data_IF_553189356114
#
_entry.id   IF_553189356114
#
_cell.length_a   1.000
_cell.length_b   1.000
_cell.length_c   1.000
_cell.angle_alpha   90.00
_cell.angle_beta   90.00
_cell.angle_gamma   90.00
#
_symmetry.space_group_name_H-M   'P 1'
#
loop_
_entity.id
_entity.type
_entity.pdbx_description
1 polymer ?
2 water ?
#
# COMPACT_ATOMS: atom_id res chain seq x y z
N UNK A 1 -22.54 -15.10 15.02
CA UNK A 1 -21.57 -14.36 15.83
C UNK A 1 -20.52 -13.82 14.85
N UNK A 2 -19.58 -13.00 15.32
CA UNK A 2 -18.62 -12.36 14.42
C UNK A 2 -17.33 -13.17 14.39
N UNK A 3 -17.03 -13.76 13.24
CA UNK A 3 -15.71 -14.37 13.03
C UNK A 3 -14.68 -13.28 12.77
N UNK A 4 -13.47 -13.49 13.28
CA UNK A 4 -12.33 -12.62 13.01
C UNK A 4 -11.50 -13.21 11.89
N UNK A 5 -11.02 -12.35 10.99
CA UNK A 5 -10.13 -12.81 9.93
C UNK A 5 -9.08 -11.75 9.67
N UNK A 6 -7.87 -12.17 9.35
CA UNK A 6 -6.84 -11.23 8.94
C UNK A 6 -6.01 -11.84 7.82
N UNK A 7 -5.44 -10.97 7.01
CA UNK A 7 -4.57 -11.40 5.93
C UNK A 7 -3.55 -10.30 5.72
N UNK A 8 -2.34 -10.70 5.35
CA UNK A 8 -1.26 -9.76 5.11
C UNK A 8 -0.89 -9.79 3.64
N UNK A 9 -0.47 -8.62 3.14
CA UNK A 9 0.07 -8.49 1.79
C UNK A 9 1.35 -7.67 1.86
N UNK A 10 2.21 -7.87 0.87
CA UNK A 10 3.42 -7.08 0.80
C UNK A 10 3.88 -6.95 -0.64
N UNK A 11 4.36 -5.77 -1.01
CA UNK A 11 4.92 -5.54 -2.34
C UNK A 11 6.25 -4.82 -2.21
N UNK A 12 7.25 -5.34 -2.91
CA UNK A 12 8.54 -4.71 -3.04
C UNK A 12 8.60 -4.02 -4.40
N UNK A 13 9.26 -2.87 -4.47
CA UNK A 13 9.38 -2.19 -5.75
C UNK A 13 10.71 -1.45 -5.81
N UNK A 14 11.13 -1.13 -7.04
CA UNK A 14 12.35 -0.37 -7.29
C UNK A 14 12.00 0.76 -8.25
N UNK A 15 12.47 1.97 -7.95
CA UNK A 15 12.17 3.14 -8.75
C UNK A 15 13.43 3.92 -9.10
N UNK A 16 13.38 4.58 -10.24
CA UNK A 16 14.45 5.45 -10.72
C UNK A 16 13.90 6.86 -10.82
N UNK A 17 14.55 7.78 -10.14
CA UNK A 17 14.08 9.14 -10.04
C UNK A 17 15.12 10.09 -10.64
N UNK A 18 14.80 11.39 -10.63
CA UNK A 18 15.68 12.34 -11.31
C UNK A 18 17.04 12.45 -10.63
N UNK A 19 17.06 12.46 -9.29
CA UNK A 19 18.29 12.66 -8.54
C UNK A 19 18.91 11.38 -8.01
N UNK A 20 18.15 10.28 -7.93
CA UNK A 20 18.64 9.04 -7.37
C UNK A 20 17.94 7.88 -8.06
N UNK A 21 18.69 6.82 -8.37
CA UNK A 21 18.11 5.64 -8.99
C UNK A 21 18.27 4.43 -8.07
N UNK A 22 17.57 3.36 -8.44
CA UNK A 22 17.65 2.11 -7.71
C UNK A 22 17.06 2.13 -6.31
N UNK A 23 16.02 2.93 -6.09
CA UNK A 23 15.41 3.07 -4.77
C UNK A 23 14.48 1.88 -4.57
N UNK A 24 14.82 1.01 -3.64
CA UNK A 24 13.98 -0.14 -3.32
C UNK A 24 13.21 0.11 -2.04
N UNK A 25 11.93 -0.29 -2.03
CA UNK A 25 11.10 -0.18 -0.85
C UNK A 25 10.21 -1.40 -0.71
N UNK A 26 10.03 -1.86 0.52
CA UNK A 26 9.05 -2.89 0.87
C UNK A 26 7.89 -2.21 1.60
N UNK A 27 6.66 -2.55 1.21
CA UNK A 27 5.46 -2.03 1.84
C UNK A 27 4.61 -3.22 2.22
N UNK A 28 4.20 -3.29 3.48
CA UNK A 28 3.37 -4.41 3.95
C UNK A 28 2.13 -3.87 4.64
N UNK A 29 1.00 -4.52 4.40
CA UNK A 29 -0.26 -4.13 5.01
C UNK A 29 -0.95 -5.37 5.57
N UNK A 30 -1.91 -5.12 6.47
CA UNK A 30 -2.79 -6.14 7.00
C UNK A 30 -4.21 -5.69 6.74
N UNK A 31 -5.09 -6.63 6.41
CA UNK A 31 -6.52 -6.35 6.33
C UNK A 31 -7.24 -7.22 7.35
N UNK A 32 -8.12 -6.62 8.12
CA UNK A 32 -8.95 -7.37 9.06
C UNK A 32 -10.38 -7.32 8.53
N UNK A 33 -11.03 -8.48 8.49
CA UNK A 33 -12.34 -8.62 7.86
C UNK A 33 -13.27 -9.43 8.74
N UNK A 34 -14.09 -8.82 9.58
CA UNK A 34 -15.06 -9.57 10.37
C UNK A 34 -16.13 -10.16 9.47
N UNK A 35 -16.74 -11.26 9.93
CA UNK A 35 -17.80 -11.88 9.14
C UNK A 35 -18.88 -12.32 10.13
N UNK A 36 -20.11 -11.89 9.90
CA UNK A 36 -21.22 -12.29 10.76
C UNK A 36 -21.79 -13.61 10.25
N UNK A 37 -21.68 -14.66 11.07
CA UNK A 37 -22.08 -15.98 10.61
C UNK A 37 -23.58 -16.08 10.37
N UNK A 38 -24.38 -15.17 10.90
CA UNK A 38 -25.83 -15.21 10.65
C UNK A 38 -26.22 -14.57 9.31
N UNK A 39 -25.34 -13.83 8.65
CA UNK A 39 -25.75 -12.90 7.59
C UNK A 39 -25.44 -13.36 6.16
N UNK A 40 -24.78 -14.48 5.96
CA UNK A 40 -24.73 -15.06 4.63
C UNK A 40 -23.65 -14.50 3.73
N UNK A 41 -23.56 -15.08 2.53
CA UNK A 41 -22.40 -14.82 1.67
C UNK A 41 -22.41 -13.45 1.02
N UNK A 42 -23.55 -12.77 0.96
CA UNK A 42 -23.68 -11.48 0.30
C UNK A 42 -23.74 -10.34 1.31
N UNK A 43 -23.29 -10.58 2.53
CA UNK A 43 -23.32 -9.52 3.54
C UNK A 43 -22.31 -8.41 3.22
N UNK A 44 -22.68 -7.20 3.61
CA UNK A 44 -21.75 -6.09 3.57
C UNK A 44 -20.61 -6.40 4.52
N UNK A 45 -19.37 -6.09 4.12
CA UNK A 45 -18.18 -6.39 4.92
C UNK A 45 -17.52 -5.09 5.31
N UNK A 46 -16.99 -5.02 6.51
CA UNK A 46 -16.28 -3.85 7.00
C UNK A 46 -14.81 -4.22 7.12
N UNK A 47 -14.01 -3.76 6.15
CA UNK A 47 -12.58 -4.06 6.07
C UNK A 47 -11.80 -2.94 6.76
N UNK A 48 -10.84 -3.32 7.59
CA UNK A 48 -9.88 -2.35 8.16
C UNK A 48 -8.51 -2.68 7.63
N UNK A 49 -7.92 -1.77 6.85
CA UNK A 49 -6.53 -1.90 6.43
C UNK A 49 -5.64 -1.25 7.49
N UNK A 50 -4.47 -1.83 7.72
CA UNK A 50 -3.53 -1.25 8.68
C UNK A 50 -2.10 -1.46 8.23
N UNK A 51 -1.21 -0.63 8.76
CA UNK A 51 0.20 -0.71 8.45
C UNK A 51 0.82 -1.97 9.05
N UNK A 52 1.59 -2.69 8.24
CA UNK A 52 2.54 -3.66 8.76
C UNK A 52 3.98 -3.23 8.55
N UNK A 53 4.29 -2.53 7.46
CA UNK A 53 5.63 -1.97 7.26
C UNK A 53 5.52 -0.82 6.26
N UNK A 54 6.03 0.35 6.66
CA UNK A 54 6.26 1.50 5.79
C UNK A 54 5.01 2.21 5.30
N UNK A 55 3.85 2.01 5.90
CA UNK A 55 2.67 2.76 5.52
C UNK A 55 2.45 3.90 6.50
N UNK A 56 2.55 5.12 5.99
CA UNK A 56 2.29 6.31 6.81
C UNK A 56 0.82 6.67 6.85
N UNK A 57 0.06 6.35 5.81
CA UNK A 57 -1.39 6.58 5.78
C UNK A 57 -1.91 5.84 4.57
N UNK A 58 -3.21 5.61 4.56
CA UNK A 58 -3.91 5.02 3.44
C UNK A 58 -4.75 6.10 2.77
N UNK A 59 -4.99 5.94 1.48
CA UNK A 59 -5.81 6.87 0.73
C UNK A 59 -6.80 6.07 -0.10
N UNK A 60 -8.11 6.37 0.01
CA UNK A 60 -8.70 7.26 1.01
C UNK A 60 -8.80 6.52 2.36
N UNK A 61 -9.81 6.78 3.17
CA UNK A 61 -9.83 6.23 4.52
C UNK A 61 -9.71 4.70 4.51
N UNK A 62 -8.83 4.10 5.35
CA UNK A 62 -8.61 2.64 5.34
C UNK A 62 -9.69 1.83 6.02
N UNK A 63 -10.78 2.45 6.45
CA UNK A 63 -11.92 1.74 7.03
C UNK A 63 -12.99 1.76 5.96
N UNK A 64 -13.20 0.61 5.32
CA UNK A 64 -13.94 0.54 4.07
C UNK A 64 -15.10 -0.43 4.22
N UNK A 65 -16.24 -0.07 3.67
CA UNK A 65 -17.39 -0.95 3.59
C UNK A 65 -17.44 -1.56 2.20
N UNK A 66 -17.49 -2.87 2.12
CA UNK A 66 -17.56 -3.59 0.85
C UNK A 66 -19.01 -3.95 0.59
N UNK A 67 -19.63 -3.43 -0.46
CA UNK A 67 -21.03 -3.73 -0.72
C UNK A 67 -21.26 -5.23 -0.90
N UNK A 68 -22.50 -5.63 -0.66
CA UNK A 68 -22.86 -7.04 -0.70
C UNK A 68 -22.66 -7.68 -2.05
N UNK A 69 -22.77 -6.89 -3.11
CA UNK A 69 -22.59 -7.39 -4.47
C UNK A 69 -21.17 -7.20 -5.00
N UNK A 70 -20.26 -6.68 -4.19
CA UNK A 70 -18.90 -6.40 -4.65
C UNK A 70 -18.01 -7.61 -4.38
N UNK A 71 -17.04 -7.82 -5.27
CA UNK A 71 -16.12 -8.94 -5.18
C UNK A 71 -14.71 -8.50 -4.84
N UNK A 72 -14.49 -7.22 -4.56
CA UNK A 72 -13.14 -6.75 -4.32
C UNK A 72 -13.20 -5.40 -3.62
N UNK A 73 -12.08 -5.00 -3.05
CA UNK A 73 -11.90 -3.62 -2.59
C UNK A 73 -10.42 -3.28 -2.68
N UNK A 74 -10.13 -2.03 -3.00
CA UNK A 74 -8.75 -1.61 -3.28
C UNK A 74 -8.43 -0.37 -2.46
N UNK A 75 -7.18 -0.25 -2.04
CA UNK A 75 -6.71 0.90 -1.26
C UNK A 75 -5.32 1.27 -1.74
N UNK A 76 -4.90 2.51 -1.48
CA UNK A 76 -3.54 2.93 -1.78
C UNK A 76 -2.81 3.19 -0.47
N UNK A 77 -1.67 2.52 -0.26
CA UNK A 77 -0.81 2.80 0.88
C UNK A 77 0.20 3.87 0.50
N UNK A 78 0.40 4.84 1.37
CA UNK A 78 1.29 5.97 1.11
C UNK A 78 2.48 5.88 2.07
N UNK A 79 3.69 5.98 1.52
CA UNK A 79 4.93 5.91 2.28
C UNK A 79 5.77 7.13 1.91
N UNK A 80 6.16 7.93 2.91
CA UNK A 80 7.00 9.11 2.71
C UNK A 80 8.39 8.87 3.31
N UNK A 81 9.44 9.28 2.60
CA UNK A 81 10.79 9.16 3.16
C UNK A 81 11.68 10.20 2.50
N UNK A 82 12.81 10.48 3.16
CA UNK A 82 13.75 11.51 2.74
C UNK A 82 15.10 10.86 2.44
N UNK A 83 15.80 11.40 1.44
CA UNK A 83 17.18 11.01 1.18
C UNK A 83 17.99 12.27 0.97
N UNK A 84 19.27 12.19 1.29
CA UNK A 84 20.17 13.32 1.19
C UNK A 84 21.43 12.89 0.45
N UNK A 85 21.91 13.78 -0.42
CA UNK A 85 23.21 13.64 -1.07
C UNK A 85 24.12 14.66 -0.41
N UNK A 86 25.01 14.25 0.49
CA UNK A 86 25.83 15.25 1.19
C UNK A 86 27.16 15.51 0.50
N UNK A 87 27.23 15.39 -0.82
CA UNK A 87 28.50 15.70 -1.48
C UNK A 87 28.68 17.20 -1.74
N UNK A 88 27.64 18.01 -1.55
CA UNK A 88 27.68 19.45 -1.75
C UNK A 88 27.19 20.17 -0.50
N UNK A 89 27.52 21.46 -0.42
CA UNK A 89 27.02 22.35 0.62
C UNK A 89 26.31 23.52 -0.07
N UNK A 90 24.99 23.71 0.14
CA UNK A 90 24.10 22.81 0.88
C UNK A 90 23.96 21.46 0.17
N UNK A 91 23.56 20.44 0.90
CA UNK A 91 23.30 19.13 0.27
C UNK A 91 22.08 19.22 -0.63
N UNK A 92 21.92 18.19 -1.46
CA UNK A 92 20.66 17.98 -2.15
C UNK A 92 19.78 17.12 -1.24
N UNK A 93 18.63 17.64 -0.87
CA UNK A 93 17.71 16.91 -0.02
C UNK A 93 16.44 16.62 -0.80
N UNK A 94 16.01 15.37 -0.80
CA UNK A 94 14.88 14.94 -1.61
C UNK A 94 13.84 14.26 -0.74
N UNK A 95 12.59 14.61 -0.96
CA UNK A 95 11.47 13.93 -0.34
C UNK A 95 10.82 13.02 -1.37
N UNK A 96 10.54 11.80 -0.98
CA UNK A 96 9.95 10.79 -1.86
C UNK A 96 8.62 10.35 -1.28
N UNK A 97 7.67 10.07 -2.15
CA UNK A 97 6.40 9.49 -1.75
C UNK A 97 6.10 8.30 -2.65
N UNK A 98 5.92 7.14 -2.03
CA UNK A 98 5.59 5.90 -2.73
C UNK A 98 4.11 5.64 -2.52
N UNK A 99 3.40 5.40 -3.62
CA UNK A 99 1.96 5.16 -3.59
C UNK A 99 1.74 3.73 -4.08
N UNK A 100 1.38 2.84 -3.18
CA UNK A 100 1.35 1.41 -3.45
C UNK A 100 -0.07 0.85 -3.30
N UNK A 101 -0.73 0.48 -4.39
CA UNK A 101 -2.08 -0.10 -4.27
C UNK A 101 -2.04 -1.53 -3.77
N UNK A 102 -3.13 -1.91 -3.08
CA UNK A 102 -3.40 -3.30 -2.71
C UNK A 102 -4.88 -3.58 -2.94
N UNK A 103 -5.19 -4.79 -3.37
CA UNK A 103 -6.57 -5.18 -3.62
C UNK A 103 -6.85 -6.48 -2.89
N UNK A 104 -7.99 -6.52 -2.22
CA UNK A 104 -8.49 -7.70 -1.55
C UNK A 104 -9.63 -8.24 -2.42
N UNK A 105 -9.52 -9.49 -2.86
CA UNK A 105 -10.52 -10.13 -3.71
C UNK A 105 -11.30 -11.17 -2.93
N UNK A 106 -12.62 -11.24 -3.18
CA UNK A 106 -13.49 -12.20 -2.53
C UNK A 106 -14.12 -13.14 -3.55
N UNK A 107 -14.45 -14.34 -3.08
CA UNK A 107 -15.29 -15.28 -3.84
C UNK A 107 -16.55 -15.51 -3.02
N UNK A 108 -17.59 -14.71 -3.30
CA UNK A 108 -18.80 -14.77 -2.50
C UNK A 108 -19.60 -16.04 -2.75
N UNK A 109 -19.32 -16.77 -3.82
CA UNK A 109 -19.99 -18.07 -4.01
C UNK A 109 -19.58 -19.10 -2.96
N UNK A 110 -18.50 -18.83 -2.22
CA UNK A 110 -17.95 -19.77 -1.24
C UNK A 110 -17.98 -19.17 0.16
N UNK A 111 -18.85 -18.19 0.39
CA UNK A 111 -18.83 -17.43 1.64
C UNK A 111 -20.05 -17.71 2.53
N UNK A 112 -20.54 -18.95 2.54
CA UNK A 112 -21.70 -19.25 3.39
C UNK A 112 -21.33 -19.30 4.87
N UNK A 113 -20.07 -19.63 5.19
CA UNK A 113 -19.66 -19.84 6.58
C UNK A 113 -18.65 -18.82 7.08
N UNK A 114 -17.91 -18.18 6.17
CA UNK A 114 -16.87 -17.23 6.54
C UNK A 114 -16.44 -16.57 5.23
N UNK A 115 -15.47 -15.65 5.32
CA UNK A 115 -14.90 -15.05 4.11
C UNK A 115 -14.23 -16.13 3.26
N UNK A 116 -13.98 -15.77 2.01
CA UNK A 116 -13.21 -16.65 1.11
C UNK A 116 -12.53 -15.70 0.14
N UNK A 117 -11.20 -15.74 0.09
CA UNK A 117 -10.44 -14.79 -0.71
C UNK A 117 -9.90 -15.43 -1.98
N UNK A 118 -9.57 -14.57 -2.96
CA UNK A 118 -8.92 -15.02 -4.15
C UNK A 118 -7.47 -14.58 -4.13
N UNK A 119 -6.57 -15.27 -4.82
CA UNK A 119 -5.14 -14.97 -4.67
C UNK A 119 -4.80 -13.57 -5.15
N UNK A 120 -4.00 -12.85 -4.40
CA UNK A 120 -3.65 -11.48 -4.80
C UNK A 120 -2.54 -11.47 -5.84
N UNK A 121 -2.47 -10.36 -6.56
CA UNK A 121 -1.38 -10.09 -7.47
C UNK A 121 -0.73 -8.78 -7.09
N UNK A 122 0.59 -8.68 -7.20
CA UNK A 122 1.25 -7.38 -6.95
C UNK A 122 0.69 -6.34 -7.90
N UNK A 123 0.46 -5.15 -7.39
CA UNK A 123 -0.02 -4.05 -8.20
C UNK A 123 1.08 -3.01 -8.36
N UNK A 124 1.11 -2.40 -9.52
CA UNK A 124 2.17 -1.44 -9.86
C UNK A 124 2.05 -0.18 -8.99
N UNK A 125 3.09 0.19 -8.26
CA UNK A 125 3.08 1.43 -7.49
C UNK A 125 3.64 2.57 -8.34
N UNK A 126 3.57 3.78 -7.80
CA UNK A 126 4.27 4.92 -8.37
C UNK A 126 5.07 5.61 -7.28
N UNK A 127 6.19 6.20 -7.65
CA UNK A 127 6.99 6.99 -6.73
C UNK A 127 7.12 8.39 -7.28
N UNK A 128 7.27 9.35 -6.37
CA UNK A 128 7.22 10.77 -6.67
C UNK A 128 8.34 11.42 -5.86
N UNK A 129 9.06 12.37 -6.48
CA UNK A 129 10.27 12.93 -5.88
C UNK A 129 10.24 14.45 -6.00
N UNK A 130 10.67 15.15 -4.94
CA UNK A 130 10.93 16.58 -5.00
C UNK A 130 12.27 16.84 -4.32
N UNK A 131 13.16 17.57 -4.99
CA UNK A 131 14.50 17.81 -4.45
C UNK A 131 14.81 19.30 -4.41
N UNK A 132 15.61 19.68 -3.42
CA UNK A 132 16.13 21.05 -3.33
C UNK A 132 17.58 20.99 -2.86
N UNK A 133 18.38 21.97 -3.29
CA UNK A 133 19.70 22.18 -2.71
C UNK A 133 19.52 23.12 -1.53
N UNK A 134 19.43 22.55 -0.32
CA UNK A 134 19.12 23.32 0.88
C UNK A 134 19.41 22.47 2.10
N UNK A 135 19.41 23.13 3.25
CA UNK A 135 19.68 22.44 4.51
C UNK A 135 18.44 21.80 5.14
N UNK A 136 17.26 21.94 4.52
CA UNK A 136 16.01 21.45 5.08
C UNK A 136 15.37 20.50 4.08
N UNK A 137 14.74 19.40 4.57
CA UNK A 137 13.99 18.50 3.67
C UNK A 137 12.77 19.25 3.15
N UNK A 138 12.49 19.23 1.85
CA UNK A 138 11.29 19.89 1.34
C UNK A 138 10.02 19.23 1.88
N UNK A 139 8.94 20.00 1.85
CA UNK A 139 7.62 19.49 2.20
C UNK A 139 6.98 18.80 0.99
N UNK A 140 6.08 17.85 1.27
CA UNK A 140 5.46 17.08 0.21
C UNK A 140 4.30 17.76 -0.48
N UNK A 141 4.49 19.01 -0.89
CA UNK A 141 3.40 19.80 -1.48
C UNK A 141 3.24 19.57 -2.98
N UNK A 142 4.28 19.10 -3.67
CA UNK A 142 4.24 18.84 -5.11
C UNK A 142 5.42 17.92 -5.41
N UNK A 143 5.33 17.16 -6.52
CA UNK A 143 6.32 16.14 -6.85
C UNK A 143 6.44 15.98 -8.36
N UNK A 144 7.56 15.41 -8.79
CA UNK A 144 7.72 14.87 -10.15
C UNK A 144 7.69 13.34 -10.07
N UNK A 145 6.93 12.71 -10.95
CA UNK A 145 6.82 11.25 -10.91
C UNK A 145 8.08 10.58 -11.47
N UNK A 146 8.54 9.54 -10.77
CA UNK A 146 9.67 8.70 -11.12
C UNK A 146 9.24 7.58 -12.06
N UNK A 147 10.19 6.77 -12.55
CA UNK A 147 9.80 5.59 -13.29
C UNK A 147 9.95 4.34 -12.42
N UNK A 148 9.00 3.42 -12.58
CA UNK A 148 9.01 2.16 -11.85
C UNK A 148 9.90 1.19 -12.60
N UNK A 149 10.95 0.68 -11.96
CA UNK A 149 11.82 -0.28 -12.61
C UNK A 149 11.23 -1.68 -12.54
N UNK A 150 10.70 -2.07 -11.38
CA UNK A 150 10.11 -3.40 -11.22
C UNK A 150 9.31 -3.39 -9.93
N UNK A 151 8.45 -4.40 -9.77
CA UNK A 151 7.69 -4.57 -8.55
C UNK A 151 7.27 -6.03 -8.45
N UNK A 152 6.99 -6.49 -7.24
CA UNK A 152 6.58 -7.88 -7.09
C UNK A 152 6.43 -8.24 -5.63
N UNK A 153 6.15 -9.52 -5.38
CA UNK A 153 5.95 -9.98 -4.02
C UNK A 153 7.24 -9.91 -3.22
N UNK A 154 7.09 -9.77 -1.90
CA UNK A 154 8.26 -9.82 -1.02
C UNK A 154 8.59 -11.29 -0.77
N UNK A 155 9.84 -11.73 -0.98
CA UNK A 155 10.17 -13.14 -0.74
C UNK A 155 9.84 -13.57 0.68
N UNK A 156 9.37 -14.81 0.81
CA UNK A 156 8.92 -15.29 2.12
C UNK A 156 10.06 -15.25 3.13
N UNK A 157 9.75 -14.76 4.33
CA UNK A 157 10.75 -14.59 5.37
C UNK A 157 11.45 -13.25 5.36
N UNK A 158 11.19 -12.39 4.38
CA UNK A 158 11.85 -11.09 4.29
C UNK A 158 10.96 -9.93 4.74
#
# INVERSE_FOLDING_TARGET
YIKANDINFGTRSVHDCRERTGIQRDVKVRADIPFETDDGPNQVLRVTWSNALNVDRFDPLPIVTVPGNAASTTITAIHDFCLMNPTTSPPTRCLYQLRQPFTLGFDRTRMHNNIYLTPPNPQRPTMHEVCIRADECPAGRVFLECSTRTYGAIPRGE
#
